data_IF_168046730926
#
_entry.id   IF_168046730926
#
_cell.length_a   1.000
_cell.length_b   1.000
_cell.length_c   1.000
_cell.angle_alpha   90.00
_cell.angle_beta   90.00
_cell.angle_gamma   90.00
#
_symmetry.space_group_name_H-M   'P 1'
#
loop_
_entity.id
_entity.type
_entity.pdbx_description
1 polymer ?
#
# COMPACT_ATOMS: atom_id res chain seq x y z
N UNK A 1 -19.40 1.77 -8.43
CA UNK A 1 -18.12 2.21 -7.70
C UNK A 1 -17.78 2.86 -6.52
N UNK A 2 -16.38 2.77 -6.18
CA UNK A 2 -16.34 3.10 -4.65
C UNK A 2 -16.44 4.28 -4.55
N UNK A 3 -17.68 4.92 -3.69
CA UNK A 3 -17.34 6.05 -2.98
C UNK A 3 -15.98 6.62 -2.09
N UNK A 4 -15.53 5.70 -1.48
CA UNK A 4 -14.85 6.05 -0.70
C UNK A 4 -13.61 4.80 -0.58
N UNK A 5 -13.08 4.95 -1.99
CA UNK A 5 -11.89 4.10 -2.24
C UNK A 5 -11.12 4.27 -2.15
N UNK A 6 -10.52 5.62 -1.25
CA UNK A 6 -9.59 6.42 -0.65
C UNK A 6 -9.07 5.62 0.53
N UNK A 7 -10.65 5.06 1.19
CA UNK A 7 -10.39 4.61 2.75
C UNK A 7 -9.91 2.85 2.90
N UNK A 8 -10.44 2.27 1.48
CA UNK A 8 -10.38 1.25 1.00
C UNK A 8 -8.44 1.06 0.55
N UNK A 9 -8.44 1.95 -0.25
CA UNK A 9 -6.65 2.04 -0.25
C UNK A 9 -5.79 1.95 0.69
N UNK A 10 -6.12 3.10 1.62
CA UNK A 10 -5.42 2.80 3.06
C UNK A 10 -5.64 1.49 3.84
N UNK A 11 -7.19 1.14 4.06
CA UNK A 11 -7.06 0.09 4.52
C UNK A 11 -6.13 -1.28 4.06
N UNK A 12 -5.86 -1.23 2.49
CA UNK A 12 -5.17 -2.05 1.93
C UNK A 12 -4.32 -2.30 2.60
N UNK A 13 -3.23 -1.61 3.09
CA UNK A 13 -1.82 -1.51 2.81
C UNK A 13 -1.68 -1.73 4.59
N UNK A 14 -2.85 -1.22 5.51
CA UNK A 14 -2.57 -1.46 6.83
C UNK A 14 -2.74 -2.68 6.79
N UNK A 15 -3.50 -3.36 6.04
CA UNK A 15 -4.10 -4.79 6.53
C UNK A 15 -2.65 -5.60 6.30
N UNK A 16 -2.17 -5.55 5.03
CA UNK A 16 -0.89 -6.35 4.60
C UNK A 16 -0.13 -6.33 5.73
N UNK A 17 0.19 -4.97 5.58
CA UNK A 17 1.40 -4.45 7.24
C UNK A 17 1.05 -5.76 8.08
N UNK A 18 -0.39 -5.74 8.85
CA UNK A 18 -0.72 -6.12 9.74
C UNK A 18 -0.62 -7.57 9.75
N UNK A 19 -0.95 -7.89 8.67
CA UNK A 19 -0.74 -9.69 8.20
C UNK A 19 0.54 -10.09 8.57
N UNK A 20 1.73 -9.18 8.02
CA UNK A 20 2.88 -9.45 7.86
C UNK A 20 3.84 -9.14 9.41
N UNK A 21 2.77 -8.60 10.25
CA UNK A 21 3.47 -8.35 11.75
C UNK A 21 4.34 -7.52 12.37
N UNK A 22 3.90 -6.50 11.07
CA UNK A 22 4.75 -5.32 10.95
C UNK A 22 4.53 -4.45 12.51
N UNK A 23 5.57 -4.05 13.26
CA UNK A 23 5.67 -3.21 14.29
C UNK A 23 5.62 -1.44 13.99
N UNK A 24 6.24 -1.44 12.71
CA UNK A 24 6.44 -0.23 12.33
C UNK A 24 6.29 0.53 10.81
N UNK A 25 5.07 1.11 10.75
CA UNK A 25 4.70 1.37 9.15
C UNK A 25 5.29 3.27 9.18
N UNK A 26 5.74 3.44 7.81
CA UNK A 26 6.08 4.94 7.75
C UNK A 26 5.79 5.02 6.31
N UNK A 27 4.99 5.77 6.06
CA UNK A 27 4.38 6.73 5.27
C UNK A 27 4.59 8.27 4.99
N UNK A 28 5.36 7.69 3.35
CA UNK A 28 5.23 9.61 2.90
C UNK A 28 4.43 9.59 1.88
N UNK A 29 4.27 10.67 2.20
CA UNK A 29 2.90 11.63 0.88
C UNK A 29 3.10 12.89 0.61
N UNK A 30 3.43 12.98 -0.50
CA UNK A 30 4.21 14.46 -1.14
C UNK A 30 3.49 14.58 -2.64
N UNK A 31 3.10 15.51 -2.90
CA UNK A 31 2.49 16.09 -4.08
C UNK A 31 3.48 17.04 -4.65
N UNK A 32 4.24 16.97 -6.17
CA UNK A 32 4.58 17.79 -6.83
C UNK A 32 3.90 19.16 -7.76
N UNK A 33 5.33 20.01 -7.83
CA UNK A 33 4.47 20.97 -8.59
C UNK A 33 3.48 20.73 -10.16
N UNK A 34 2.94 19.60 -10.60
CA UNK A 34 2.21 19.06 -11.96
C UNK A 34 0.99 18.10 -10.83
N UNK A 35 1.29 18.31 -9.84
CA UNK A 35 -0.05 17.89 -9.00
C UNK A 35 -0.15 16.40 -8.84
N UNK A 36 1.35 15.42 -9.26
CA UNK A 36 1.70 14.15 -9.48
C UNK A 36 1.48 13.73 -7.51
N UNK A 37 0.84 12.62 -7.65
CA UNK A 37 1.09 12.20 -5.59
C UNK A 37 2.09 11.21 -5.84
N UNK A 38 2.74 11.12 -4.66
CA UNK A 38 3.55 10.35 -4.88
C UNK A 38 3.34 9.44 -3.46
N UNK A 39 2.97 8.01 -3.08
CA UNK A 39 2.71 7.24 -2.05
C UNK A 39 4.18 6.26 -1.47
N UNK A 40 4.23 6.34 -0.40
CA UNK A 40 5.72 5.72 -0.12
C UNK A 40 4.91 5.06 1.14
N UNK A 41 4.48 3.61 1.18
CA UNK A 41 3.90 2.90 2.11
C UNK A 41 5.52 1.73 2.38
N UNK A 42 5.98 1.96 3.85
CA UNK A 42 6.99 1.01 4.15
C UNK A 42 6.43 0.25 5.76
N UNK A 43 6.74 -1.04 5.57
CA UNK A 43 6.81 -1.94 6.99
C UNK A 43 7.94 -2.29 7.38
N UNK A 44 7.89 -2.87 8.27
CA UNK A 44 9.33 -3.70 8.64
C UNK A 44 8.49 -4.90 9.25
N UNK A 45 7.90 -5.86 8.56
CA UNK A 45 7.18 -7.00 8.96
C UNK A 45 7.98 -7.86 8.07
N UNK A 46 7.64 -9.42 7.34
CA UNK A 46 8.06 -10.30 7.36
C UNK A 46 8.64 -10.27 5.48
N UNK A 47 7.47 -9.15 5.01
CA UNK A 47 8.13 -9.00 3.29
C UNK A 47 6.95 -10.26 3.06
N UNK A 48 7.76 -10.14 1.79
CA UNK A 48 7.36 -11.46 0.70
C UNK A 48 8.46 -11.88 -0.55
N UNK A 49 8.56 -13.57 -0.47
CA UNK A 49 9.52 -13.86 -1.28
C UNK A 49 8.92 -13.75 -2.82
N UNK A 50 9.82 -13.90 -3.38
CA UNK A 50 9.53 -13.83 -5.28
C UNK A 50 8.45 -14.93 -5.75
N UNK A 51 8.35 -15.78 -4.97
CA UNK A 51 6.69 -16.68 -4.78
C UNK A 51 5.91 -16.41 -4.86
N UNK A 52 5.53 -15.70 -3.42
CA UNK A 52 4.75 -15.00 -3.27
C UNK A 52 4.14 -13.77 -3.87
N UNK A 53 4.73 -12.90 -4.27
CA UNK A 53 4.58 -11.90 -5.70
C UNK A 53 4.31 -12.55 -6.85
N UNK A 54 4.39 -13.46 -7.15
CA UNK A 54 4.14 -14.05 -8.04
C UNK A 54 2.81 -14.83 -8.17
N UNK A 55 3.02 -15.67 -7.04
CA UNK A 55 1.46 -16.58 -6.74
C UNK A 55 0.23 -15.89 -6.05
N UNK A 56 0.70 -14.88 -5.27
CA UNK A 56 -0.03 -14.85 -4.41
C UNK A 56 -0.50 -13.51 -4.32
N UNK A 57 0.62 -12.72 -4.15
CA UNK A 57 0.23 -10.96 -4.87
C UNK A 57 -0.60 -10.55 -6.06
N UNK A 58 0.27 -10.78 -6.99
CA UNK A 58 -0.43 -10.38 -8.01
C UNK A 58 -1.15 -11.93 -8.60
N UNK A 59 -1.60 -12.64 -8.70
CA UNK A 59 -2.16 -13.51 -8.48
C UNK A 59 -3.81 -13.43 -9.23
N UNK A 60 -4.41 -12.43 -9.58
CA UNK A 60 -5.73 -12.18 -9.94
C UNK A 60 -6.27 -12.95 -10.83
N UNK A 61 -5.63 -13.65 -11.60
CA UNK A 61 -6.40 -14.72 -12.48
C UNK A 61 -6.46 -15.84 -11.73
N UNK A 62 -5.46 -16.46 -10.65
CA UNK A 62 -5.32 -17.11 -9.86
C UNK A 62 -6.54 -17.20 -8.87
N UNK A 63 -6.89 -16.10 -8.29
CA UNK A 63 -7.63 -15.45 -7.50
C UNK A 63 -9.42 -16.35 -7.95
N UNK A 64 -9.73 -16.24 -9.43
CA UNK A 64 -10.62 -15.63 -10.05
C UNK A 64 -11.18 -17.91 -10.13
N UNK A 65 -9.99 -18.68 -10.08
CA UNK A 65 -9.80 -19.67 -10.53
C UNK A 65 -10.12 -20.46 -9.28
N UNK A 66 -9.69 -19.98 -7.83
CA UNK A 66 -10.03 -21.01 -7.01
C UNK A 66 -11.24 -20.32 -6.25
N UNK A 67 -11.96 -20.06 -6.58
CA UNK A 67 -13.59 -19.77 -5.42
C UNK A 67 -13.08 -18.57 -5.06
N UNK A 68 -12.68 -17.29 -5.39
CA UNK A 68 -12.52 -15.94 -5.32
C UNK A 68 -12.94 -15.29 -4.05
N UNK A 69 -13.63 -16.37 -3.32
CA UNK A 69 -14.06 -15.42 -2.15
C UNK A 69 -13.10 -14.97 -1.30
N UNK A 70 -12.07 -16.45 -1.12
CA UNK A 70 -10.80 -15.90 0.11
C UNK A 70 -10.24 -15.34 -0.96
N UNK A 71 -9.90 -14.81 -1.88
CA UNK A 71 -8.49 -14.10 -2.28
C UNK A 71 -9.01 -13.36 -3.58
N UNK A 72 -10.22 -13.59 -3.82
CA UNK A 72 -10.69 -12.23 -4.62
C UNK A 72 -10.93 -10.71 -4.63
N UNK A 73 -10.75 -11.02 -3.04
CA UNK A 73 -11.11 -9.50 -2.43
C UNK A 73 -8.99 -9.26 -2.17
N UNK A 74 -8.42 -9.91 -2.58
CA UNK A 74 -6.81 -9.83 -2.57
C UNK A 74 -6.52 -9.65 -3.96
N UNK A 75 -7.20 -10.09 -4.93
CA UNK A 75 -6.86 -9.53 -6.28
C UNK A 75 -7.65 -7.95 -6.53
N UNK A 76 -8.65 -8.08 -5.47
CA UNK A 76 -9.28 -6.39 -6.58
C UNK A 76 -8.17 -5.43 -5.52
N UNK A 77 -7.68 -5.75 -4.23
CA UNK A 77 -7.14 -4.60 -3.40
C UNK A 77 -5.72 -4.41 -4.40
N UNK A 78 -5.16 -5.40 -5.30
CA UNK A 78 -4.25 -4.93 -6.57
C UNK A 78 -4.61 -3.98 -6.93
N UNK A 79 -5.56 -3.60 -8.02
CA UNK A 79 -6.26 -3.23 -8.71
C UNK A 79 -6.23 -1.66 -8.05
N UNK A 80 -6.75 -1.40 -6.70
CA UNK A 80 -7.12 0.01 -6.37
C UNK A 80 -5.39 0.20 -5.70
N UNK A 81 -4.67 -0.52 -5.65
CA UNK A 81 -3.20 -0.08 -5.02
C UNK A 81 -2.16 0.11 -5.76
N UNK A 82 -2.07 -0.95 -7.05
CA UNK A 82 -0.91 -0.99 -7.73
C UNK A 82 -1.76 -0.42 -9.10
N UNK A 83 -2.63 -1.73 -9.66
CA UNK A 83 -3.17 -1.43 -11.08
C UNK A 83 -3.53 -0.11 -11.57
N UNK A 84 -4.14 0.52 -10.40
CA UNK A 84 -5.07 1.75 -11.92
C UNK A 84 -4.39 2.69 -11.53
N UNK A 85 -3.18 2.79 -10.53
CA UNK A 85 -1.40 3.58 -10.35
C UNK A 85 -1.07 3.93 -11.76
N UNK A 86 -0.45 4.95 -11.82
CA UNK A 86 -0.10 5.83 -13.03
C UNK A 86 1.04 4.73 -12.87
N UNK A 87 2.20 4.72 -11.72
CA UNK A 87 3.63 3.43 -11.81
C UNK A 87 3.43 3.14 -10.50
N UNK A 88 4.24 1.72 -10.00
CA UNK A 88 4.49 1.32 -8.72
C UNK A 88 5.29 0.40 -8.54
N UNK A 89 6.11 0.75 -7.84
CA UNK A 89 7.30 -0.28 -7.37
C UNK A 89 7.35 -1.00 -5.86
N UNK A 90 7.29 -1.87 -5.48
CA UNK A 90 7.66 -2.68 -4.58
C UNK A 90 8.87 -3.59 -4.01
N UNK A 91 9.34 -2.71 -3.04
CA UNK A 91 10.55 -3.89 -2.78
C UNK A 91 10.95 -4.19 -1.36
N UNK A 92 10.81 -5.55 -1.66
CA UNK A 92 10.42 -6.43 -0.31
C UNK A 92 11.64 -7.55 -0.48
N UNK A 93 12.64 -8.14 0.75
CA UNK A 93 13.58 -8.71 0.57
C UNK A 93 14.20 -8.75 -0.42
N UNK A 94 14.84 -9.64 -1.41
CA UNK A 94 15.67 -9.53 -2.60
C UNK A 94 15.06 -9.33 -3.93
N UNK A 95 13.63 -8.84 -3.81
CA UNK A 95 13.04 -8.68 -4.90
C UNK A 95 12.68 -6.87 -5.28
N UNK A 96 12.91 -6.67 -6.01
CA UNK A 96 11.97 -5.03 -6.64
C UNK A 96 10.99 -5.34 -8.09
N UNK A 97 10.04 -5.14 -7.57
CA UNK A 97 9.03 -5.17 -8.37
C UNK A 97 8.93 -3.57 -9.23
N UNK A 98 8.61 -2.96 -10.70
CA UNK A 98 8.22 -1.81 -11.28
C UNK A 98 7.08 -2.39 -12.21
N UNK A 99 6.15 -1.92 -12.10
CA UNK A 99 5.23 -2.10 -12.56
C UNK A 99 4.16 -0.91 -13.27
N UNK A 100 3.17 -0.58 -14.08
CA UNK A 100 2.59 0.00 -14.88
C UNK A 100 1.33 -0.57 -15.10
N UNK A 101 -0.01 -0.56 -14.58
CA UNK A 101 -0.89 -1.03 -14.90
C UNK A 101 -1.24 -2.61 -14.27
N UNK A 102 -1.33 -3.24 -15.41
CA UNK A 102 -1.24 -4.89 -14.84
C UNK A 102 0.40 -5.62 -15.33
N UNK A 103 0.76 -4.94 -15.95
CA UNK A 103 1.82 -4.91 -16.17
C UNK A 103 3.39 -4.82 -15.74
N UNK A 104 4.16 -5.78 -15.11
CA UNK A 104 5.04 -5.98 -14.10
C UNK A 104 6.03 -6.61 -14.11
N UNK A 105 7.37 -6.25 -14.05
CA UNK A 105 8.76 -7.01 -13.93
C UNK A 105 9.24 -6.82 -12.37
N UNK A 106 10.03 -8.41 -12.36
CA UNK A 106 10.69 -8.70 -10.76
C UNK A 106 11.66 -8.49 -11.36
N UNK A 107 12.68 -8.11 -10.44
CA UNK A 107 14.39 -8.09 -10.85
C UNK A 107 14.72 -7.97 -9.20
N UNK A 108 16.37 -8.82 -9.29
CA UNK A 108 16.87 -8.86 -8.02
C UNK A 108 17.50 -7.68 -7.47
N UNK A 109 17.21 -7.47 -6.32
CA UNK A 109 17.61 -6.35 -5.33
C UNK A 109 18.32 -6.48 -3.97
N UNK A 110 19.23 -5.48 -3.74
CA UNK A 110 19.37 -5.75 -1.96
C UNK A 110 18.37 -6.44 -1.47
N UNK A 111 18.45 -6.74 -0.26
CA UNK A 111 17.90 -7.56 0.73
C UNK A 111 17.33 -5.73 1.25
N UNK A 112 15.86 -6.01 1.60
CA UNK A 112 14.73 -4.72 2.10
C UNK A 112 13.80 -5.84 3.29
N UNK A 113 14.39 -5.33 4.73
CA UNK A 113 13.83 -5.93 5.45
C UNK A 113 12.32 -5.51 5.95
N UNK A 114 11.55 -6.23 5.43
CA UNK A 114 9.91 -5.40 5.06
C UNK A 114 9.49 -5.17 4.10
N UNK A 115 8.72 -4.46 3.93
CA UNK A 115 7.80 -4.04 2.11
C UNK A 115 7.83 -2.74 1.97
N UNK A 116 8.66 -2.21 1.11
CA UNK A 116 8.12 -0.84 0.70
C UNK A 116 7.37 -0.61 -0.51
N UNK A 117 6.33 -0.27 -0.59
CA UNK A 117 5.38 0.14 -1.87
C UNK A 117 5.72 1.79 -1.90
N UNK A 118 5.82 2.07 -3.27
CA UNK A 118 5.91 3.23 -3.93
C UNK A 118 4.68 3.53 -4.94
N UNK A 119 3.71 3.93 -4.91
CA UNK A 119 2.70 4.48 -5.92
C UNK A 119 2.95 5.21 -6.02
N UNK A 120 2.54 6.45 -7.67
CA UNK A 120 2.82 7.27 -8.27
C UNK A 120 1.03 7.74 -8.68
N UNK A 121 0.34 8.69 -8.46
CA UNK A 121 -1.02 8.67 -8.78
C UNK A 121 -1.12 10.25 -9.38
N UNK A 122 -2.27 10.46 -10.88
CA UNK A 122 -2.51 11.86 -11.72
C UNK A 122 -4.10 11.79 -11.31
N UNK A 123 -4.22 13.02 -11.01
CA UNK A 123 -5.39 14.00 -11.40
C UNK A 123 -6.04 12.80 -9.96
N UNK A 124 -5.57 13.37 -8.82
CA UNK A 124 -5.97 12.74 -7.60
C UNK A 124 -6.01 13.79 -6.52
N UNK A 125 -7.36 14.25 -5.89
CA UNK A 125 -6.79 15.17 -4.82
C UNK A 125 -6.23 14.71 -3.26
N UNK A 126 -5.01 15.62 -3.61
CA UNK A 126 -4.14 15.20 -2.36
C UNK A 126 -4.33 15.43 -1.09
N UNK A 127 -5.33 16.48 -1.06
CA UNK A 127 -6.71 16.98 0.17
C UNK A 127 -7.49 15.66 0.76
N UNK A 128 -7.65 14.76 -0.25
CA UNK A 128 -8.84 14.38 -0.02
C UNK A 128 -7.95 12.41 0.51
N UNK A 129 -7.11 12.13 -0.21
CA UNK A 129 -6.49 11.26 0.28
C UNK A 129 -5.59 11.21 1.44
N UNK A 130 -4.97 12.41 2.14
CA UNK A 130 -4.46 12.53 2.96
C UNK A 130 -6.10 12.58 4.25
N UNK A 131 -7.49 13.47 3.93
CA UNK A 131 -7.90 13.11 5.09
C UNK A 131 -8.44 11.49 5.25
N UNK A 132 -8.63 10.82 3.91
CA UNK A 132 -8.71 9.27 4.10
C UNK A 132 -7.89 8.69 4.88
N UNK A 133 -6.92 9.37 5.09
CA UNK A 133 -5.21 8.40 5.55
C UNK A 133 -6.01 8.42 7.31
N UNK A 134 -6.02 9.88 7.67
CA UNK A 134 -6.60 10.39 8.90
C UNK A 134 -7.26 9.98 9.65
N UNK A 135 -8.89 9.85 8.69
CA UNK A 135 -9.65 8.66 9.02
C UNK A 135 -9.40 7.57 9.55
N UNK A 136 -9.33 7.00 8.53
CA UNK A 136 -8.51 5.23 8.92
C UNK A 136 -7.78 5.28 9.93
N UNK A 137 -6.75 5.91 10.21
CA UNK A 137 -6.02 5.91 11.80
C UNK A 137 -6.49 6.30 12.45
N UNK A 138 -7.70 7.41 12.61
CA UNK A 138 -8.74 7.26 13.74
C UNK A 138 -9.42 6.59 14.33
N UNK A 139 -10.07 5.65 13.10
CA UNK A 139 -11.11 4.32 13.39
C UNK A 139 -10.49 3.12 14.00
N UNK A 140 -9.09 3.21 13.70
CA UNK A 140 -8.17 2.20 13.59
C UNK A 140 -7.55 2.03 15.06
N UNK A 141 -7.24 0.29 15.57
CA UNK A 141 -6.83 0.01 16.48
C UNK A 141 -5.22 -0.74 16.05
N UNK A 142 -4.64 -0.01 15.91
CA UNK A 142 -3.35 -0.42 15.49
C UNK A 142 -1.79 -0.81 16.27
N UNK A 143 -1.85 -2.24 15.98
CA UNK A 143 -0.52 -2.88 17.16
C UNK A 143 0.60 -1.90 17.08
N UNK A 144 1.06 -1.39 15.95
CA UNK A 144 2.36 -0.82 15.30
C UNK A 144 2.29 0.73 15.56
N UNK A 145 3.12 1.02 15.59
CA UNK A 145 3.84 2.42 15.32
C UNK A 145 3.94 3.04 14.13
N UNK A 146 2.76 4.31 13.67
CA UNK A 146 2.10 4.58 12.16
C UNK A 146 3.31 6.16 12.33
N UNK A 147 4.32 6.29 11.16
CA UNK A 147 5.18 7.48 11.13
C UNK A 147 4.34 8.24 9.65
N UNK A 148 4.08 9.26 9.79
CA UNK A 148 3.72 9.63 9.00
C UNK A 148 4.99 11.34 8.65
N UNK A 149 5.24 10.81 7.62
CA UNK A 149 6.49 12.06 6.81
C UNK A 149 7.15 12.64 7.85
N UNK A 150 7.94 11.81 8.23
CA UNK A 150 8.94 11.49 9.55
C UNK A 150 8.16 12.15 11.04
N UNK A 151 6.89 12.00 11.39
CA UNK A 151 6.55 12.63 12.43
C UNK A 151 5.69 10.99 12.96
N UNK A 152 5.77 11.27 14.18
CA UNK A 152 4.37 10.18 15.01
C UNK A 152 3.33 10.53 14.90
N UNK A 153 2.38 9.29 14.35
CA UNK A 153 0.86 9.60 14.31
C UNK A 153 0.51 9.62 15.84
N UNK A 154 -0.26 10.16 16.61
CA UNK A 154 -1.07 9.86 17.60
C UNK A 154 -2.61 10.40 17.08
N UNK A 155 -3.85 9.86 18.14
CA UNK A 155 -4.56 10.28 18.15
C UNK A 155 -5.06 11.69 18.70
N UNK A 156 -4.33 12.09 19.72
CA UNK A 156 -4.11 13.31 19.19
C UNK A 156 -3.73 14.56 18.64
N UNK A 157 -2.95 14.16 17.61
CA UNK A 157 -2.58 14.79 16.28
C UNK A 157 -3.88 15.24 15.76
N UNK A 158 -4.46 14.00 15.61
CA UNK A 158 -6.29 14.19 14.81
C UNK A 158 -6.92 14.89 15.25
N UNK A 159 -6.91 14.70 16.62
CA UNK A 159 -8.40 15.54 17.13
C UNK A 159 -7.92 17.17 17.05
N UNK A 160 -6.90 17.42 17.04
CA UNK A 160 -5.89 18.93 17.16
C UNK A 160 -6.25 19.47 15.71
N UNK A 161 -6.70 19.03 14.68
CA UNK A 161 -7.22 19.36 13.61
C UNK A 161 -8.77 19.46 13.25
#
# INVERSE_FOLDING_TARGET
MYSNWRFAFWREFFQNSTDAHASRIRIFLSQDAHNNITVIFEDNGSGMSREVLENVYFSLGASTKTGGETVGGFGRARILTCFSMKSYEIHTQTNLVKGNGGAYDIEDAPQFDGCKITVEMENESFNDLKAALEEYLSQSQLACRVIINDQAWTTWSYRRQ
#
